data_IF_839286531298
#
_entry.id   IF_839286531298
#
_cell.length_a   1.000
_cell.length_b   1.000
_cell.length_c   1.000
_cell.angle_alpha   90.00
_cell.angle_beta   90.00
_cell.angle_gamma   90.00
#
_symmetry.space_group_name_H-M   'P 1'
#
loop_
_entity.id
_entity.type
_entity.pdbx_description
1 polymer ?
#
# COMPACT_ATOMS: atom_id res chain seq x y z
N UNK A 1 -9.53 21.86 21.58
CA UNK A 1 -9.38 21.47 20.13
C UNK A 1 -8.11 20.94 20.11
N UNK A 2 -7.93 20.15 21.27
CA UNK A 2 -7.44 18.42 20.53
C UNK A 2 -6.35 18.50 19.53
N UNK A 3 -5.45 19.00 19.80
CA UNK A 3 -4.19 18.10 20.13
C UNK A 3 -4.39 16.54 19.64
N UNK A 4 -3.44 16.64 18.16
CA UNK A 4 -2.78 15.48 17.33
C UNK A 4 -2.25 14.24 18.49
N UNK A 5 -2.83 13.24 18.51
CA UNK A 5 -2.47 12.53 19.41
C UNK A 5 -1.76 11.20 18.14
N UNK A 6 -0.04 11.18 18.52
CA UNK A 6 0.58 10.31 17.42
C UNK A 6 -0.37 9.15 17.48
N UNK A 7 -0.75 7.90 18.64
CA UNK A 7 -0.85 7.25 18.51
C UNK A 7 -1.80 6.08 17.76
N UNK A 8 -3.07 7.34 17.18
CA UNK A 8 -4.46 7.05 16.23
C UNK A 8 -3.79 6.72 14.45
N UNK A 9 -2.65 7.19 13.80
CA UNK A 9 -1.89 7.25 12.95
C UNK A 9 -0.72 6.36 12.63
N UNK A 10 -0.53 4.77 13.17
CA UNK A 10 0.05 4.54 12.98
C UNK A 10 -0.01 2.73 12.52
N UNK A 11 -0.87 3.05 11.66
CA UNK A 11 -1.53 1.33 11.39
C UNK A 11 -1.71 1.50 9.62
N UNK A 12 -1.27 2.11 8.71
CA UNK A 12 -1.69 2.35 7.58
C UNK A 12 -0.66 2.82 6.52
N UNK A 13 0.40 1.80 6.19
CA UNK A 13 1.51 1.86 5.15
C UNK A 13 0.76 2.58 3.76
N UNK A 14 0.60 3.48 3.11
CA UNK A 14 -0.08 3.84 2.49
C UNK A 14 1.25 4.32 1.07
N UNK A 15 0.06 5.01 -0.04
CA UNK A 15 1.25 5.12 -1.13
C UNK A 15 1.37 6.74 -0.68
N UNK A 16 2.41 7.23 -0.59
CA UNK A 16 2.59 8.42 -0.60
C UNK A 16 2.59 9.68 -1.25
N UNK A 17 2.26 9.51 -2.35
CA UNK A 17 1.37 10.11 -4.00
C UNK A 17 0.02 10.13 -3.80
N UNK A 18 -0.66 9.36 -3.13
CA UNK A 18 -2.11 9.16 -3.69
C UNK A 18 -2.76 8.36 -2.40
N UNK A 19 -2.10 8.16 -1.26
CA UNK A 19 -2.93 7.40 0.01
C UNK A 19 -3.83 6.39 0.00
N UNK A 20 -3.61 5.47 -1.75
CA UNK A 20 -3.82 4.34 -1.94
C UNK A 20 -3.04 3.32 -1.08
N UNK A 21 -3.87 1.98 -1.09
CA UNK A 21 -3.16 0.85 -0.13
C UNK A 21 -1.63 0.15 -0.97
N UNK A 22 -0.73 -0.18 -0.80
CA UNK A 22 0.50 -0.68 -0.98
C UNK A 22 0.33 -2.74 -0.90
N UNK A 23 0.12 -3.67 -2.21
CA UNK A 23 0.32 -4.80 -2.37
C UNK A 23 1.81 -5.03 -2.39
N UNK A 24 2.20 -5.93 -1.38
CA UNK A 24 3.51 -6.14 -1.25
C UNK A 24 3.90 -7.53 -2.35
N UNK A 25 4.98 -7.51 -3.31
CA UNK A 25 5.38 -7.83 -4.35
C UNK A 25 6.64 -8.44 -4.38
N UNK A 26 6.94 -9.36 -3.41
CA UNK A 26 7.89 -9.79 -3.59
C UNK A 26 9.09 -8.80 -2.26
N UNK A 27 9.93 -8.18 -3.40
CA UNK A 27 11.08 -7.38 -2.95
C UNK A 27 10.41 -5.84 -3.32
N UNK A 28 9.39 -5.50 -4.06
CA UNK A 28 8.62 -4.46 -4.11
C UNK A 28 7.32 -4.38 -2.97
N UNK A 29 6.86 -2.98 -3.09
CA UNK A 29 5.54 -2.30 -2.78
C UNK A 29 4.93 -1.94 -3.95
N UNK A 30 4.14 -2.39 -4.05
CA UNK A 30 2.76 -1.72 -5.83
C UNK A 30 1.91 -1.16 -4.95
N UNK A 31 1.48 0.08 -5.72
CA UNK A 31 0.40 1.25 -4.96
C UNK A 31 -0.60 0.41 -5.81
N UNK A 32 -1.96 -0.14 -4.83
CA UNK A 32 -2.97 -0.86 -5.43
C UNK A 32 -4.09 0.34 -6.60
N UNK A 33 -3.65 1.59 -6.79
CA UNK A 33 -4.53 2.40 -7.41
C UNK A 33 -3.85 2.44 -8.85
N UNK A 34 -4.97 2.36 -9.80
CA UNK A 34 -4.41 1.99 -11.61
C UNK A 34 -4.30 3.83 -11.99
N UNK A 35 -4.45 4.71 -11.57
CA UNK A 35 -3.66 5.61 -11.65
C UNK A 35 -2.43 6.38 -11.58
N UNK A 36 -2.18 5.66 -9.90
CA UNK A 36 -0.54 5.72 -9.46
C UNK A 36 0.37 4.64 -9.96
N UNK A 37 0.27 3.32 -9.91
CA UNK A 37 0.95 2.30 -10.60
C UNK A 37 2.34 2.54 -10.27
N UNK A 38 2.48 3.23 -9.17
CA UNK A 38 3.75 3.18 -8.37
C UNK A 38 4.24 1.90 -7.70
N UNK A 39 5.67 1.61 -7.84
CA UNK A 39 6.37 0.54 -7.95
C UNK A 39 7.58 0.83 -7.00
N UNK A 40 7.36 0.60 -5.26
CA UNK A 40 8.40 0.95 -4.41
C UNK A 40 9.43 0.00 -4.00
N UNK A 41 10.81 0.12 -4.49
CA UNK A 41 11.69 -1.10 -4.04
C UNK A 41 11.69 -1.16 -2.44
N UNK A 42 12.37 -2.71 -1.94
CA UNK A 42 12.07 -2.87 -1.00
C UNK A 42 14.05 -3.10 -0.61
N UNK A 43 14.58 -2.09 -0.08
CA UNK A 43 16.18 -2.41 -0.06
C UNK A 43 16.17 -2.89 1.70
N UNK A 44 17.23 -3.81 1.50
CA UNK A 44 17.57 -4.25 3.18
C UNK A 44 16.51 -4.45 4.12
N UNK A 45 15.48 -4.85 3.18
CA UNK A 45 14.32 -4.82 4.28
C UNK A 45 13.71 -3.67 4.84
N UNK A 46 13.89 -2.63 4.21
CA UNK A 46 13.11 -1.13 4.11
C UNK A 46 12.51 -1.03 3.02
N UNK A 47 11.41 -0.74 2.92
CA UNK A 47 10.42 -0.14 1.93
C UNK A 47 11.22 1.19 1.75
N UNK A 48 11.24 1.49 0.56
CA UNK A 48 12.25 2.60 0.23
C UNK A 48 10.71 3.73 -0.04
N UNK A 49 9.72 4.10 0.08
CA UNK A 49 8.52 4.90 -0.34
C UNK A 49 8.81 6.93 -0.59
N UNK A 50 10.15 6.57 -1.41
CA UNK A 50 10.54 7.85 -1.90
C UNK A 50 9.38 8.11 -3.66
N UNK A 51 8.90 9.27 -3.73
CA UNK A 51 8.18 9.31 -5.08
C UNK A 51 9.37 9.29 -6.32
N UNK A 52 10.69 9.57 -6.17
CA UNK A 52 11.41 9.99 -6.94
C UNK A 52 12.18 8.53 -7.14
N UNK A 53 12.33 7.96 -6.45
CA UNK A 53 12.69 6.22 -6.40
C UNK A 53 11.73 5.57 -6.97
N UNK A 54 10.22 5.77 -6.64
CA UNK A 54 9.37 4.54 -7.35
C UNK A 54 9.06 4.78 -8.75
N UNK A 55 9.05 3.18 -9.61
CA UNK A 55 9.15 3.28 -10.67
C UNK A 55 8.01 2.96 -11.10
N UNK A 56 7.08 3.72 -12.32
CA UNK A 56 5.68 3.69 -12.92
C UNK A 56 5.65 2.54 -13.40
N UNK A 57 4.52 1.05 -13.10
CA UNK A 57 4.41 0.13 -13.85
C UNK A 57 3.64 0.43 -15.36
N UNK A 58 3.77 -0.75 -15.94
CA UNK A 58 3.04 -0.43 -17.56
C UNK A 58 1.11 -0.78 -17.20
N UNK A 59 0.57 -0.63 -17.42
CA UNK A 59 -1.04 -1.14 -16.82
C UNK A 59 -1.20 -2.64 -17.00
N UNK A 60 -0.81 -3.11 -17.93
CA UNK A 60 -0.27 -4.87 -17.94
C UNK A 60 0.58 -5.25 -17.06
N UNK A 61 1.56 -4.90 -16.45
CA UNK A 61 2.38 -5.42 -15.14
C UNK A 61 1.91 -4.90 -14.34
N UNK A 62 1.37 -3.89 -13.89
CA UNK A 62 0.98 -3.54 -12.68
C UNK A 62 -0.64 -4.79 -12.47
N UNK A 63 -1.48 -5.12 -13.90
CA UNK A 63 -2.54 -6.08 -13.27
C UNK A 63 -2.18 -7.48 -13.18
N UNK A 64 -0.64 -7.48 -13.39
CA UNK A 64 -0.46 -9.19 -12.91
C UNK A 64 0.67 -8.78 -11.45
N UNK A 65 0.74 -7.66 -10.65
CA UNK A 65 2.09 -7.47 -9.48
C UNK A 65 0.08 -7.46 -8.77
N UNK A 66 -0.65 -6.58 -8.78
CA UNK A 66 -1.72 -6.43 -7.82
C UNK A 66 -2.58 -7.75 -8.09
N UNK A 67 -2.91 -8.14 -9.23
CA UNK A 67 -4.29 -9.06 -9.43
C UNK A 67 -5.20 -7.94 -9.89
N UNK A 68 -6.11 -8.96 -10.30
CA UNK A 68 -7.75 -8.40 -10.50
C UNK A 68 -8.77 -7.95 -9.57
N UNK A 69 -8.29 -7.61 -8.41
CA UNK A 69 -9.27 -7.64 -6.98
C UNK A 69 -8.30 -7.08 -6.50
N UNK A 70 -8.11 -5.56 -6.19
CA UNK A 70 -7.56 -4.76 -4.56
C UNK A 70 -8.83 -5.05 -4.03
N UNK A 71 -8.37 -5.71 -2.60
CA UNK A 71 -8.78 -5.59 -1.43
C UNK A 71 -8.98 -7.33 -0.45
N UNK A 72 -8.18 -7.57 -0.08
CA UNK A 72 -8.62 -8.41 1.46
C UNK A 72 -7.05 -8.34 2.74
N UNK A 73 -7.03 -7.17 3.19
CA UNK A 73 -6.40 -7.08 4.32
C UNK A 73 -7.07 -5.78 5.34
N UNK A 74 -8.35 -6.37 5.94
CA UNK A 74 -8.67 -5.44 7.17
C UNK A 74 -9.93 -5.94 7.20
N UNK A 75 -10.16 -7.55 7.24
CA UNK A 75 -11.54 -7.96 7.98
C UNK A 75 -11.02 -8.75 9.06
N UNK A 76 -11.22 -8.23 9.95
CA UNK A 76 -10.56 -8.76 11.47
C UNK A 76 -12.50 -9.10 11.45
N UNK A 77 -12.34 -10.56 11.49
CA UNK A 77 -14.12 -11.00 11.99
C UNK A 77 -14.00 -10.73 13.35
N UNK A 78 -14.57 -10.11 13.77
CA UNK A 78 -15.07 -10.10 14.84
C UNK A 78 -16.64 -11.48 14.80
N UNK A 79 -16.38 -12.43 14.94
CA UNK A 79 -17.49 -13.48 15.16
C UNK A 79 -18.43 -13.26 16.50
N UNK A 80 -19.86 -13.21 16.51
CA UNK A 80 -20.78 -14.00 16.92
C UNK A 80 -20.45 -13.21 18.63
N UNK A 81 -22.12 -12.47 19.03
CA UNK A 81 -22.41 -12.37 20.33
C UNK A 81 -23.14 -11.86 20.38
N UNK A 82 -24.92 -12.13 20.40
CA UNK A 82 -25.77 -11.75 20.92
C UNK A 82 -26.90 -10.24 20.12
#
# INVERSE_FOLDING_TARGET
>A
MTGFDLGDLVELIVCPECHERLAVTGQSLVCSSSECRLSFPVWEGIPVLLVDEAETLEQAEWQVAVGSGGTTAAGISGEDET
#
